data_IF_556729953903
#
_entry.id   IF_556729953903
#
_cell.length_a   1.000
_cell.length_b   1.000
_cell.length_c   1.000
_cell.angle_alpha   90.00
_cell.angle_beta   90.00
_cell.angle_gamma   90.00
#
_symmetry.space_group_name_H-M   'P 1'
#
loop_
_entity.id
_entity.type
_entity.pdbx_description
1 polymer ?
#
# COMPACT_ATOMS: atom_id res chain seq x y z
N UNK A 1 -27.25 32.40 13.38
CA UNK A 1 -27.15 32.66 14.73
C UNK A 1 -25.81 31.56 14.97
N UNK A 2 -25.02 32.10 15.65
CA UNK A 2 -23.23 31.36 15.26
C UNK A 2 -23.60 30.29 16.14
N UNK A 3 -22.75 29.00 15.43
CA UNK A 3 -22.57 27.59 16.49
C UNK A 3 -20.87 27.63 17.08
N UNK A 4 -20.75 27.20 17.86
CA UNK A 4 -19.31 26.56 18.35
C UNK A 4 -19.39 25.44 18.60
N UNK A 5 -18.20 24.62 17.74
CA UNK A 5 -17.89 23.56 17.77
C UNK A 5 -16.72 23.26 18.35
N UNK A 6 -16.82 21.90 19.38
CA UNK A 6 -15.47 21.07 19.77
C UNK A 6 -15.37 19.91 19.85
N UNK A 7 -14.61 19.25 19.50
CA UNK A 7 -14.52 17.91 20.11
C UNK A 7 -13.77 17.43 21.33
N UNK A 8 -14.17 15.97 21.98
CA UNK A 8 -13.26 15.58 23.27
C UNK A 8 -13.54 14.00 22.92
N UNK A 9 -12.53 13.03 23.84
CA UNK A 9 -12.21 11.63 23.38
C UNK A 9 -13.64 10.70 23.30
N UNK A 10 -15.02 11.62 23.22
CA UNK A 10 -16.25 10.87 23.33
C UNK A 10 -16.97 11.10 22.04
N UNK A 11 -16.74 12.64 21.89
CA UNK A 11 -17.39 13.05 20.13
C UNK A 11 -17.54 14.92 20.64
N UNK A 12 -18.28 15.16 19.51
CA UNK A 12 -18.70 16.17 19.20
C UNK A 12 -19.69 17.07 19.77
N UNK A 13 -19.51 18.07 20.56
CA UNK A 13 -20.31 18.90 21.20
C UNK A 13 -20.69 20.06 20.71
N UNK A 14 -21.58 20.76 20.77
CA UNK A 14 -21.63 21.96 19.94
C UNK A 14 -22.56 23.00 20.90
N UNK A 15 -22.28 24.30 21.09
CA UNK A 15 -22.83 25.39 21.99
C UNK A 15 -23.29 26.68 21.18
N UNK A 16 -24.17 27.40 21.67
CA UNK A 16 -24.55 28.82 21.06
C UNK A 16 -23.44 29.88 21.82
N UNK A 17 -23.97 31.12 21.62
CA UNK A 17 -22.82 32.49 21.59
C UNK A 17 -22.88 32.31 23.59
N UNK A 18 -23.66 31.76 24.52
CA UNK A 18 -24.12 31.95 25.74
C UNK A 18 -23.31 30.89 26.26
N UNK A 19 -22.92 30.08 25.54
CA UNK A 19 -22.24 28.72 25.64
C UNK A 19 -23.20 27.95 25.90
N UNK A 20 -24.14 27.93 25.80
CA UNK A 20 -24.87 26.43 26.27
C UNK A 20 -25.42 25.21 25.32
N UNK A 21 -25.38 24.28 25.66
CA UNK A 21 -25.46 22.82 24.49
C UNK A 21 -26.17 22.92 24.11
N UNK A 22 -26.07 23.04 22.51
CA UNK A 22 -27.31 22.78 21.47
C UNK A 22 -27.41 21.79 21.02
N UNK A 23 -26.41 20.96 21.15
CA UNK A 23 -26.29 19.22 20.60
C UNK A 23 -25.00 18.95 20.61
N UNK A 24 -24.94 17.51 20.79
CA UNK A 24 -24.18 16.36 21.29
C UNK A 24 -24.01 15.38 20.18
N UNK A 25 -22.69 14.79 19.52
CA UNK A 25 -22.94 13.41 18.99
C UNK A 25 -22.00 12.65 19.66
N UNK A 26 -21.91 11.43 20.35
CA UNK A 26 -20.71 10.28 20.44
C UNK A 26 -20.21 10.39 19.34
N UNK A 27 -19.39 9.16 19.06
CA UNK A 27 -18.77 8.98 18.14
C UNK A 27 -18.88 7.68 17.68
N UNK A 28 -19.92 6.74 16.76
CA UNK A 28 -20.34 5.64 16.28
C UNK A 28 -18.97 4.58 16.05
N UNK A 29 -18.15 5.18 15.71
CA UNK A 29 -16.81 4.01 15.40
C UNK A 29 -15.95 4.27 16.78
N UNK A 30 -14.89 3.58 16.62
CA UNK A 30 -13.61 3.35 17.12
C UNK A 30 -12.80 5.13 17.60
N UNK A 31 -13.24 5.42 18.90
CA UNK A 31 -12.65 6.87 18.96
C UNK A 31 -11.63 7.59 18.85
N UNK A 32 -10.44 6.49 18.51
CA UNK A 32 -8.90 6.79 18.08
C UNK A 32 -9.07 6.97 16.84
N UNK A 33 -9.69 6.10 15.59
CA UNK A 33 -9.79 6.72 14.10
C UNK A 33 -10.81 7.89 14.00
N UNK A 34 -11.35 7.99 14.80
CA UNK A 34 -12.13 9.03 14.22
C UNK A 34 -11.68 10.23 14.66
N UNK A 35 -10.90 10.30 16.00
CA UNK A 35 -10.29 11.57 16.37
C UNK A 35 -9.04 11.96 15.25
N UNK A 36 -8.13 10.81 15.22
CA UNK A 36 -7.30 10.91 13.85
C UNK A 36 -8.02 11.76 12.93
N UNK A 37 -8.63 11.35 12.39
CA UNK A 37 -9.26 12.52 11.28
C UNK A 37 -9.64 13.30 11.68
N UNK A 38 -10.40 13.59 12.73
CA UNK A 38 -11.05 15.72 13.04
C UNK A 38 -9.69 15.64 13.37
N UNK A 39 -8.48 15.60 14.00
CA UNK A 39 -7.55 16.24 13.83
C UNK A 39 -6.63 16.17 13.07
N UNK A 40 -6.91 15.72 11.85
CA UNK A 40 -5.98 15.90 10.56
C UNK A 40 -7.27 16.78 9.51
N UNK A 41 -8.53 17.72 10.35
CA UNK A 41 -9.26 18.51 9.72
C UNK A 41 -10.35 17.97 8.80
N UNK A 42 -10.21 16.23 9.13
CA UNK A 42 -11.39 15.43 7.95
C UNK A 42 -12.39 15.87 8.53
N UNK A 43 -13.60 16.19 7.10
CA UNK A 43 -15.50 16.18 7.49
C UNK A 43 -15.15 14.59 8.34
N UNK A 44 -15.98 14.24 9.19
CA UNK A 44 -16.87 12.81 9.26
C UNK A 44 -18.21 12.61 8.99
N UNK A 45 -18.97 11.65 9.00
CA UNK A 45 -20.09 11.39 8.64
C UNK A 45 -20.96 11.98 10.34
N UNK A 46 -20.47 11.25 11.10
CA UNK A 46 -20.72 12.37 12.89
C UNK A 46 -20.99 13.50 12.56
N UNK A 47 -19.69 14.35 12.53
CA UNK A 47 -19.54 15.68 12.40
C UNK A 47 -20.63 15.96 11.23
N UNK A 48 -20.86 15.38 10.06
CA UNK A 48 -22.24 16.55 8.71
C UNK A 48 -23.12 16.04 9.43
N UNK A 49 -23.97 15.21 9.75
CA UNK A 49 -25.25 15.14 10.47
C UNK A 49 -25.47 16.09 11.38
N UNK A 50 -24.73 16.31 12.36
CA UNK A 50 -24.40 17.08 13.57
C UNK A 50 -25.01 18.80 13.10
N UNK A 51 -24.35 18.86 11.86
CA UNK A 51 -24.08 20.14 11.49
C UNK A 51 -26.00 20.30 10.37
N UNK A 52 -26.01 18.98 9.79
CA UNK A 52 -27.42 19.47 8.90
C UNK A 52 -28.39 19.67 10.50
N UNK A 53 -28.28 18.95 11.64
CA UNK A 53 -29.69 19.01 12.35
C UNK A 53 -29.25 20.56 13.06
N UNK A 54 -28.07 21.00 13.35
CA UNK A 54 -28.26 22.40 13.67
C UNK A 54 -28.48 23.28 12.40
N UNK A 55 -28.28 23.18 11.19
CA UNK A 55 -29.16 23.96 10.27
C UNK A 55 -30.61 23.73 10.58
N UNK A 56 -31.00 22.78 10.76
CA UNK A 56 -32.45 22.65 10.50
C UNK A 56 -33.28 23.42 12.13
N UNK A 57 -32.17 23.52 13.06
CA UNK A 57 -32.32 24.51 14.46
C UNK A 57 -32.31 25.75 14.14
N UNK A 58 -31.89 26.68 12.75
CA UNK A 58 -31.56 27.67 12.37
C UNK A 58 -30.47 28.40 12.65
N UNK A 59 -29.35 27.09 12.97
CA UNK A 59 -27.83 28.05 13.06
C UNK A 59 -27.18 28.02 11.82
N UNK A 60 -26.68 28.97 11.17
CA UNK A 60 -26.08 29.39 9.73
C UNK A 60 -24.37 29.71 9.92
N UNK A 61 -24.10 29.85 10.93
CA UNK A 61 -22.45 30.22 11.10
C UNK A 61 -22.01 28.95 11.86
N UNK A 62 -20.60 28.23 11.92
CA UNK A 62 -20.27 27.61 12.61
C UNK A 62 -18.49 27.67 13.05
N UNK A 63 -18.68 27.45 13.69
CA UNK A 63 -16.98 28.18 14.37
C UNK A 63 -15.61 27.07 15.63
N UNK A 64 -15.20 26.33 14.03
CA UNK A 64 -14.34 25.27 14.74
C UNK A 64 -13.08 25.42 15.09
N UNK A 65 -12.51 24.76 16.23
CA UNK A 65 -10.92 24.67 16.73
C UNK A 65 -9.74 24.33 15.58
N UNK A 66 -10.32 23.88 14.71
CA UNK A 66 -9.08 23.86 13.66
C UNK A 66 -9.47 24.22 12.11
N UNK A 67 -8.36 24.95 11.35
CA UNK A 67 -8.78 25.38 10.38
C UNK A 67 -8.88 25.12 8.97
N UNK A 68 -8.23 24.09 9.04
CA UNK A 68 -8.56 22.31 7.89
C UNK A 68 -9.74 22.20 8.01
N UNK A 69 -10.79 22.11 9.07
CA UNK A 69 -11.88 21.29 9.15
C UNK A 69 -12.82 22.53 8.86
N UNK A 70 -12.84 23.77 9.12
CA UNK A 70 -12.91 25.25 9.02
C UNK A 70 -13.26 24.90 7.40
N UNK A 71 -12.30 24.79 7.04
CA UNK A 71 -12.04 25.02 5.42
C UNK A 71 -13.25 23.45 4.80
N UNK A 72 -12.57 22.64 5.15
CA UNK A 72 -13.56 21.44 4.58
C UNK A 72 -14.80 21.59 4.57
N UNK A 73 -15.31 22.14 5.86
CA UNK A 73 -17.02 22.58 6.00
C UNK A 73 -17.55 23.74 5.44
N UNK A 74 -16.83 24.22 4.63
CA UNK A 74 -16.99 25.47 3.69
C UNK A 74 -17.25 24.74 2.35
N UNK A 75 -16.14 23.82 2.12
CA UNK A 75 -16.44 23.11 0.58
C UNK A 75 -17.66 22.17 0.84
N UNK A 76 -18.22 21.69 1.60
CA UNK A 76 -19.35 21.19 1.74
C UNK A 76 -20.93 21.96 2.07
N UNK A 77 -20.54 23.33 1.98
CA UNK A 77 -21.98 24.14 1.23
C UNK A 77 -22.04 24.99 2.56
N UNK A 78 -21.26 25.02 4.22
CA UNK A 78 -21.62 25.28 5.30
C UNK A 78 -20.89 26.43 5.31
N UNK A 79 -21.46 28.00 6.38
CA UNK A 79 -20.79 28.61 6.46
C UNK A 79 -19.80 28.65 8.11
N UNK A 80 -18.77 28.47 7.47
CA UNK A 80 -17.42 28.09 8.86
C UNK A 80 -16.36 29.38 9.02
N UNK A 81 -16.32 29.25 10.55
CA UNK A 81 -15.46 30.01 10.50
C UNK A 81 -14.08 29.22 11.45
N UNK A 82 -13.15 29.35 11.96
CA UNK A 82 -11.83 29.26 12.45
C UNK A 82 -11.56 30.16 13.41
N UNK A 83 -11.28 29.24 15.30
CA UNK A 83 -11.66 30.35 15.92
C UNK A 83 -11.04 29.00 17.55
N UNK A 84 -9.54 29.61 17.58
CA UNK A 84 -8.82 28.56 18.71
C UNK A 84 -8.23 29.12 19.95
N UNK A 85 -8.34 28.98 21.14
CA UNK A 85 -9.54 28.30 21.71
C UNK A 85 -11.06 28.86 21.46
N UNK A 86 -11.99 27.95 20.97
CA UNK A 86 -13.02 28.59 20.77
C UNK A 86 -14.00 28.21 22.25
N UNK A 87 -15.13 28.77 22.23
CA UNK A 87 -15.90 28.74 23.81
C UNK A 87 -16.85 27.51 23.54
N UNK A 88 -16.88 26.77 22.62
CA UNK A 88 -17.29 25.67 22.91
C UNK A 88 -16.04 24.36 23.77
N UNK A 89 -14.45 24.93 23.46
CA UNK A 89 -13.28 24.53 23.55
C UNK A 89 -13.15 24.57 25.12
N UNK A 90 -13.15 25.71 25.15
CA UNK A 90 -12.87 26.52 26.35
C UNK A 90 -13.94 25.57 27.89
N UNK A 91 -15.62 25.37 27.16
CA UNK A 91 -16.52 24.43 28.03
C UNK A 91 -15.99 23.49 28.23
N UNK A 92 -16.01 22.82 27.33
CA UNK A 92 -15.30 21.61 27.61
C UNK A 92 -13.96 21.03 27.86
N UNK A 93 -13.25 21.91 27.99
CA UNK A 93 -12.07 21.73 28.53
C UNK A 93 -12.06 22.12 29.94
N UNK A 94 -12.47 23.08 30.43
CA UNK A 94 -12.78 23.80 31.80
C UNK A 94 -13.69 22.40 32.55
N UNK A 95 -14.73 21.37 32.38
CA UNK A 95 -15.39 21.25 32.77
C UNK A 95 -15.75 19.41 32.41
N UNK A 96 -14.68 18.90 31.93
CA UNK A 96 -14.20 17.81 31.69
C UNK A 96 -15.54 16.23 31.96
N UNK A 97 -15.61 16.96 33.16
CA UNK A 97 -16.98 15.91 34.01
C UNK A 97 -17.85 15.86 34.20
N UNK A 98 -18.11 17.19 33.35
CA UNK A 98 -19.89 17.65 32.82
C UNK A 98 -19.97 16.13 31.49
N UNK A 99 -18.85 16.22 30.97
CA UNK A 99 -18.91 15.93 29.55
C UNK A 99 -19.35 14.29 29.84
N UNK A 100 -18.17 14.24 30.61
CA UNK A 100 -17.45 12.22 30.25
C UNK A 100 -17.56 12.26 31.67
N UNK A 101 -17.87 12.27 32.60
CA UNK A 101 -18.42 11.81 34.24
C UNK A 101 -17.04 11.39 34.94
N UNK A 102 -17.03 11.16 35.98
CA UNK A 102 -16.19 11.07 37.10
C UNK A 102 -14.73 10.26 36.66
N UNK A 103 -14.90 9.28 35.42
CA UNK A 103 -13.69 8.67 35.08
C UNK A 103 -13.06 9.49 33.72
N UNK A 104 -13.32 10.88 33.53
CA UNK A 104 -13.20 11.48 32.47
C UNK A 104 -11.36 11.40 32.19
N UNK A 105 -10.51 11.23 33.13
CA UNK A 105 -9.05 11.06 32.69
C UNK A 105 -8.65 9.81 32.25
N UNK A 106 -9.53 8.73 32.59
CA UNK A 106 -9.34 7.05 32.57
C UNK A 106 -9.67 7.01 31.02
N UNK A 107 -10.32 7.78 30.61
CA UNK A 107 -11.28 7.63 29.03
C UNK A 107 -9.88 8.31 28.46
N UNK A 108 -9.95 9.70 28.85
CA UNK A 108 -8.76 10.23 27.68
C UNK A 108 -7.38 9.29 27.89
N UNK A 109 -7.00 8.85 28.97
CA UNK A 109 -6.00 8.44 28.89
C UNK A 109 -6.01 6.81 28.18
N UNK A 110 -6.82 6.00 27.75
CA UNK A 110 -6.91 4.94 27.04
C UNK A 110 -7.33 5.58 25.62
N UNK A 111 -7.98 6.54 25.48
CA UNK A 111 -8.16 6.76 23.69
C UNK A 111 -7.13 7.63 23.41
N UNK A 112 -6.33 8.45 23.94
CA UNK A 112 -4.98 9.05 23.65
C UNK A 112 -3.94 7.75 23.43
N UNK A 113 -3.74 6.98 24.31
CA UNK A 113 -2.83 5.85 24.38
C UNK A 113 -3.30 5.13 23.25
N UNK A 114 -4.52 5.01 22.36
CA UNK A 114 -4.97 4.21 21.38
C UNK A 114 -4.66 4.90 19.85
N UNK A 115 -5.04 6.30 20.07
CA UNK A 115 -4.40 7.14 18.81
C UNK A 115 -3.30 6.92 18.84
N UNK A 116 -2.22 7.37 20.16
CA UNK A 116 -0.40 7.09 19.70
C UNK A 116 -0.10 5.84 19.24
N UNK A 117 -0.75 4.91 20.00
CA UNK A 117 -0.45 3.69 19.04
C UNK A 117 -0.58 3.39 17.46
N UNK A 118 -1.57 4.08 16.97
CA UNK A 118 -2.24 3.96 16.10
C UNK A 118 -1.04 4.74 14.62
N UNK A 119 -0.46 6.25 15.22
CA UNK A 119 -0.11 7.32 14.27
C UNK A 119 1.21 6.58 14.66
N UNK A 120 1.63 5.77 15.63
CA UNK A 120 3.42 5.37 15.82
C UNK A 120 3.09 3.90 14.70
N UNK A 121 2.38 3.04 14.61
CA UNK A 121 2.06 2.15 13.67
C UNK A 121 1.86 3.03 12.18
N UNK A 122 1.11 3.84 11.88
CA UNK A 122 1.02 4.53 10.48
C UNK A 122 2.85 5.43 10.32
N UNK A 123 3.43 5.64 11.15
CA UNK A 123 4.66 6.18 10.62
C UNK A 123 6.09 5.57 10.41
N UNK A 124 5.88 4.30 12.03
CA UNK A 124 6.71 3.27 12.21
C UNK A 124 6.74 2.42 11.31
N UNK A 125 5.56 1.98 10.26
CA UNK A 125 5.42 1.13 9.10
C UNK A 125 6.95 1.61 8.58
N UNK A 126 8.04 1.68 8.64
CA UNK A 126 8.94 1.33 8.55
C UNK A 126 9.62 1.39 6.97
N UNK A 127 8.71 2.14 6.28
CA UNK A 127 8.64 2.08 4.81
C UNK A 127 10.04 2.52 3.98
N UNK A 128 10.69 3.24 4.49
CA UNK A 128 12.00 3.35 4.15
C UNK A 128 12.69 2.40 3.99
N UNK A 129 12.54 1.54 5.76
CA UNK A 129 13.66 0.41 5.95
C UNK A 129 13.25 -0.94 4.58
N UNK A 130 11.81 -0.78 4.55
CA UNK A 130 11.15 -1.81 3.91
C UNK A 130 11.58 -1.35 1.92
N UNK A 131 11.53 -0.15 1.95
CA UNK A 131 12.46 0.07 0.63
C UNK A 131 13.79 -0.04 0.44
N UNK A 132 14.89 0.26 1.38
CA UNK A 132 15.85 -0.40 1.36
C UNK A 132 16.27 -2.03 1.25
N UNK A 133 15.69 -2.63 1.76
CA UNK A 133 15.19 -4.02 1.49
C UNK A 133 14.88 -4.62 0.59
N UNK A 134 13.91 -3.89 0.25
CA UNK A 134 13.29 -4.37 -1.72
C UNK A 134 14.36 -4.05 -2.64
N UNK A 135 15.10 -2.76 -2.32
CA UNK A 135 16.36 -2.51 -3.52
C UNK A 135 17.29 -3.78 -3.27
N UNK A 136 17.56 -3.75 -1.90
CA UNK A 136 18.74 -4.91 -1.61
C UNK A 136 18.13 -6.29 -2.13
N UNK A 137 16.95 -6.68 -2.35
CA UNK A 137 16.81 -7.69 -2.63
C UNK A 137 16.41 -8.14 -4.28
N UNK A 138 16.39 -6.93 -4.88
CA UNK A 138 16.17 -6.84 -6.36
C UNK A 138 17.82 -7.25 -6.83
N UNK A 139 18.97 -6.71 -6.05
CA UNK A 139 20.02 -6.80 -6.70
C UNK A 139 21.02 -7.62 -6.46
N UNK A 140 20.59 -8.43 -5.16
CA UNK A 140 20.80 -10.08 -5.06
C UNK A 140 20.22 -11.29 -5.62
N UNK A 141 18.34 -10.67 -6.27
CA UNK A 141 18.18 -11.94 -7.31
C UNK A 141 18.87 -11.21 -8.70
N UNK A 142 19.05 -10.45 -8.91
CA UNK A 142 19.81 -10.12 -9.91
C UNK A 142 21.00 -11.01 -10.26
N UNK A 143 22.02 -10.83 -8.97
CA UNK A 143 23.13 -11.37 -8.93
C UNK A 143 23.34 -13.27 -8.64
N UNK A 144 21.94 -13.62 -8.38
CA UNK A 144 21.52 -15.04 -7.89
C UNK A 144 21.29 -15.77 -9.24
N UNK A 145 20.50 -14.71 -10.32
CA UNK A 145 19.58 -14.88 -11.78
C UNK A 145 21.02 -15.21 -12.74
N UNK A 146 21.90 -14.53 -12.55
CA UNK A 146 22.92 -14.45 -13.26
C UNK A 146 24.38 -15.55 -12.75
N UNK A 147 24.42 -15.84 -11.57
CA UNK A 147 24.69 -17.30 -11.53
C UNK A 147 24.25 -18.62 -11.65
N UNK A 148 22.95 -18.35 -11.77
CA UNK A 148 22.20 -19.22 -11.63
C UNK A 148 21.84 -19.67 -13.59
N UNK A 149 21.58 -18.90 -14.37
CA UNK A 149 21.96 -18.58 -15.76
C UNK A 149 23.54 -19.32 -16.27
N UNK A 150 24.59 -18.51 -15.76
CA UNK A 150 26.00 -19.14 -16.06
C UNK A 150 26.08 -20.51 -15.62
N UNK A 151 25.51 -21.06 -14.58
CA UNK A 151 25.88 -22.35 -14.71
C UNK A 151 24.57 -23.54 -15.05
N UNK A 152 23.53 -22.80 -15.56
CA UNK A 152 22.50 -23.56 -16.62
C UNK A 152 22.85 -23.49 -18.27
N UNK A 153 23.65 -22.61 -18.18
CA UNK A 153 24.24 -22.68 -19.72
C UNK A 153 25.51 -23.76 -19.84
N UNK A 154 26.32 -23.74 -19.03
CA UNK A 154 27.73 -24.52 -18.61
C UNK A 154 27.18 -26.05 -18.48
N UNK A 155 26.43 -25.98 -18.32
CA UNK A 155 25.34 -27.61 -18.12
C UNK A 155 24.58 -28.23 -19.25
N UNK A 156 24.26 -26.91 -19.96
CA UNK A 156 23.26 -27.57 -20.85
C UNK A 156 24.17 -27.35 -21.76
N UNK A 157 24.97 -26.39 -22.26
CA UNK A 157 25.89 -26.43 -22.98
C UNK A 157 27.06 -28.07 -23.32
N UNK A 158 26.76 -28.66 -22.75
CA UNK A 158 27.19 -30.29 -22.54
C UNK A 158 26.74 -30.95 -23.69
N UNK A 159 25.20 -31.01 -23.68
CA UNK A 159 24.22 -31.21 -24.63
C UNK A 159 24.01 -30.42 -26.01
N UNK A 160 23.83 -29.41 -26.43
CA UNK A 160 24.09 -28.34 -26.95
C UNK A 160 24.57 -26.66 -26.74
N UNK A 161 26.26 -27.19 -27.04
CA UNK A 161 27.20 -26.13 -26.79
C UNK A 161 26.92 -24.60 -27.81
N UNK A 162 26.36 -25.13 -29.02
CA UNK A 162 26.02 -24.00 -30.10
C UNK A 162 25.21 -22.75 -29.66
N UNK A 163 23.93 -23.37 -28.52
CA UNK A 163 23.01 -22.64 -28.40
C UNK A 163 23.84 -21.81 -27.69
N UNK A 164 24.56 -21.44 -26.24
CA UNK A 164 25.19 -20.41 -25.92
C UNK A 164 25.65 -19.12 -26.66
N UNK A 165 26.10 -18.94 -27.52
CA UNK A 165 26.14 -17.83 -28.53
C UNK A 165 24.96 -17.55 -29.45
N UNK A 166 24.01 -18.19 -29.73
CA UNK A 166 23.03 -18.32 -30.43
C UNK A 166 21.77 -17.16 -29.77
N UNK A 167 21.57 -18.00 -28.64
CA UNK A 167 20.76 -17.27 -27.64
C UNK A 167 21.66 -16.39 -26.41
N UNK A 168 22.08 -15.39 -26.46
CA UNK A 168 22.98 -14.64 -25.53
C UNK A 168 21.96 -13.90 -24.76
N UNK A 169 21.05 -13.41 -24.66
CA UNK A 169 19.99 -13.10 -23.72
C UNK A 169 18.83 -14.27 -22.62
N UNK A 170 19.56 -14.36 -21.66
CA UNK A 170 19.09 -14.96 -20.45
C UNK A 170 17.79 -15.87 -20.13
N UNK A 171 16.59 -14.46 -20.38
CA UNK A 171 15.70 -15.43 -20.29
C UNK A 171 15.40 -15.93 -21.63
N UNK A 172 15.22 -16.08 -23.10
CA UNK A 172 15.50 -16.65 -24.08
C UNK A 172 16.09 -17.68 -23.83
N UNK A 173 17.51 -17.95 -23.36
CA UNK A 173 18.14 -19.33 -23.32
C UNK A 173 17.41 -19.91 -22.21
N UNK A 174 17.10 -19.25 -20.75
CA UNK A 174 16.22 -20.28 -19.68
C UNK A 174 14.97 -20.44 -20.57
N UNK A 175 14.42 -20.14 -21.08
CA UNK A 175 13.01 -20.21 -22.08
C UNK A 175 13.05 -21.38 -23.03
N UNK A 176 14.10 -21.64 -23.61
CA UNK A 176 14.39 -22.36 -24.62
C UNK A 176 14.54 -23.63 -23.82
N UNK A 177 15.76 -23.83 -22.41
CA UNK A 177 15.88 -24.94 -21.95
C UNK A 177 14.62 -25.70 -21.14
N UNK A 178 13.46 -24.80 -20.21
CA UNK A 178 12.40 -24.64 -19.51
C UNK A 178 11.55 -25.45 -20.68
N UNK A 179 11.25 -24.93 -22.22
CA UNK A 179 10.23 -25.29 -22.48
C UNK A 179 10.22 -26.64 -24.07
N UNK A 180 11.80 -26.47 -24.56
CA UNK A 180 12.10 -27.56 -25.38
C UNK A 180 12.78 -28.70 -24.48
N UNK A 181 13.75 -28.24 -24.06
CA UNK A 181 14.49 -29.48 -22.95
C UNK A 181 15.45 -30.26 -23.77
N UNK A 182 15.00 -31.52 -24.43
CA UNK A 182 15.75 -32.41 -25.18
C UNK A 182 16.17 -31.79 -26.96
N UNK A 183 17.22 -31.49 -27.12
CA UNK A 183 17.42 -31.17 -28.14
C UNK A 183 16.91 -31.29 -30.03
N UNK A 184 16.76 -32.89 -29.65
CA UNK A 184 15.79 -33.27 -30.51
C UNK A 184 14.03 -32.85 -31.23
N UNK A 185 13.46 -32.76 -29.76
CA UNK A 185 12.33 -31.71 -29.57
C UNK A 185 12.56 -30.61 -29.91
N UNK A 186 13.40 -30.07 -30.80
CA UNK A 186 13.48 -28.51 -31.45
C UNK A 186 12.35 -29.14 -32.88
N UNK A 187 11.77 -28.26 -32.82
CA UNK A 187 10.79 -27.78 -33.99
C UNK A 187 10.72 -26.24 -34.08
N UNK A 188 10.06 -26.07 -35.46
CA UNK A 188 9.69 -24.69 -36.02
C UNK A 188 8.94 -23.97 -35.17
N UNK A 189 7.73 -24.68 -34.91
CA UNK A 189 6.85 -23.77 -33.92
C UNK A 189 6.81 -24.06 -32.34
N UNK A 190 7.89 -24.83 -32.17
CA UNK A 190 7.95 -24.54 -30.92
C UNK A 190 9.17 -23.18 -30.76
N UNK A 191 10.45 -23.23 -31.65
CA UNK A 191 10.90 -21.70 -32.06
C UNK A 191 10.44 -20.32 -31.89
N UNK A 192 9.40 -20.66 -32.98
CA UNK A 192 8.09 -19.66 -32.96
C UNK A 192 7.20 -18.94 -32.03
N UNK A 193 6.88 -20.31 -30.98
CA UNK A 193 6.50 -19.81 -30.21
C UNK A 193 6.80 -19.19 -28.82
N UNK A 194 8.53 -19.38 -28.98
CA UNK A 194 9.29 -18.92 -27.88
C UNK A 194 9.57 -17.30 -28.44
N UNK A 195 8.74 -16.85 -28.91
CA UNK A 195 9.25 -15.58 -30.17
C UNK A 195 10.49 -15.14 -30.55
N UNK A 196 11.30 -16.28 -31.30
CA UNK A 196 12.13 -16.16 -31.91
C UNK A 196 12.26 -15.82 -33.47
N UNK A 197 13.15 -15.05 -33.81
CA UNK A 197 12.47 -14.55 -35.06
C UNK A 197 13.19 -15.51 -35.82
N UNK A 198 12.88 -15.74 -37.66
CA UNK A 198 13.10 -16.62 -38.26
C UNK A 198 14.62 -16.59 -38.90
N UNK A 199 15.50 -15.61 -38.89
CA UNK A 199 17.02 -16.04 -38.72
C UNK A 199 17.44 -16.55 -37.81
N UNK A 200 17.17 -16.36 -36.81
CA UNK A 200 17.76 -17.24 -35.47
C UNK A 200 17.24 -19.07 -35.22
N UNK A 201 15.69 -19.08 -35.48
CA UNK A 201 15.11 -20.21 -36.03
C UNK A 201 16.12 -20.90 -36.81
N UNK A 202 16.34 -20.75 -38.12
CA UNK A 202 17.23 -21.15 -39.02
C UNK A 202 18.53 -21.57 -38.28
N UNK A 203 18.96 -20.58 -37.96
CA UNK A 203 20.62 -21.15 -37.37
C UNK A 203 20.71 -21.88 -35.83
N UNK A 204 19.76 -21.96 -35.58
CA UNK A 204 19.13 -23.27 -34.75
C UNK A 204 18.92 -24.99 -34.45
N UNK A 205 18.46 -24.79 -35.96
CA UNK A 205 17.68 -25.54 -36.62
C UNK A 205 19.30 -26.35 -36.93
N UNK A 206 19.80 -25.77 -37.93
CA UNK A 206 21.37 -25.71 -38.47
C UNK A 206 22.01 -26.34 -37.78
N UNK A 207 22.12 -25.63 -36.33
CA UNK A 207 23.09 -26.02 -35.06
C UNK A 207 22.88 -27.59 -34.99
N UNK A 208 21.63 -27.69 -34.41
CA UNK A 208 21.05 -28.62 -34.13
C UNK A 208 21.53 -30.07 -34.95
N UNK A 209 21.82 -30.12 -36.53
CA UNK A 209 21.82 -30.93 -37.31
C UNK A 209 23.54 -31.22 -36.99
N UNK A 210 24.21 -29.57 -36.62
CA UNK A 210 25.48 -30.11 -36.45
C UNK A 210 26.68 -30.13 -35.43
N UNK A 211 25.43 -30.29 -34.20
CA UNK A 211 25.96 -30.13 -32.67
C UNK A 211 27.10 -31.10 -32.54
N UNK A 212 27.81 -30.23 -31.64
CA UNK A 212 28.95 -31.63 -31.15
C UNK A 212 29.41 -31.70 -29.81
N UNK A 213 27.52 -31.05 -29.12
CA UNK A 213 27.74 -31.75 -27.83
C UNK A 213 26.91 -33.31 -27.87
N UNK A 214 27.39 -33.70 -26.39
CA UNK A 214 26.91 -35.21 -26.31
C UNK A 214 25.38 -35.21 -25.95
N UNK A 215 25.01 -36.63 -25.85
CA UNK A 215 23.87 -37.55 -25.71
C UNK A 215 23.38 -37.00 -24.62
N UNK A 216 22.46 -36.92 -24.02
CA UNK A 216 21.92 -36.88 -22.12
C UNK A 216 20.40 -37.42 -22.41
N UNK A 217 20.45 -38.31 -21.61
CA UNK A 217 18.87 -38.83 -21.43
C UNK A 217 18.17 -38.06 -21.33
N UNK A 218 16.35 -38.65 -20.63
CA UNK A 218 15.39 -37.84 -20.57
C UNK A 218 15.30 -37.16 -18.79
N UNK A 219 15.96 -37.79 -18.49
CA UNK A 219 16.40 -38.09 -16.95
C UNK A 219 17.08 -36.69 -16.43
N UNK A 220 18.23 -36.77 -17.08
CA UNK A 220 19.82 -35.65 -16.80
C UNK A 220 18.95 -34.07 -17.95
N UNK A 221 18.07 -34.20 -18.65
CA UNK A 221 17.68 -33.01 -19.00
C UNK A 221 16.37 -32.67 -18.19
N UNK A 222 15.74 -33.52 -17.55
CA UNK A 222 14.85 -32.97 -16.53
C UNK A 222 15.36 -32.59 -15.23
N UNK A 223 16.87 -32.56 -14.83
CA UNK A 223 17.14 -32.16 -14.16
C UNK A 223 17.59 -30.81 -14.17
N UNK A 224 17.89 -30.55 -15.87
CA UNK A 224 18.28 -29.18 -16.39
C UNK A 224 17.21 -28.47 -16.08
N UNK A 225 15.83 -29.06 -17.33
CA UNK A 225 15.24 -27.96 -17.01
C UNK A 225 14.15 -27.60 -16.00
N UNK A 226 14.27 -28.58 -14.62
CA UNK A 226 14.10 -28.17 -12.94
C UNK A 226 14.42 -26.99 -12.66
N UNK A 227 16.56 -26.75 -12.94
CA UNK A 227 17.05 -25.97 -12.81
C UNK A 227 16.33 -24.44 -13.58
N UNK A 228 15.83 -24.95 -14.81
CA UNK A 228 15.24 -23.94 -15.67
C UNK A 228 13.79 -22.90 -15.05
N UNK A 229 13.77 -23.81 -14.32
CA UNK A 229 12.11 -23.48 -14.08
C UNK A 229 12.02 -22.75 -12.53
N UNK A 230 13.06 -22.97 -12.21
CA UNK A 230 13.30 -22.14 -10.98
C UNK A 230 14.24 -20.68 -10.99
N UNK A 231 14.79 -20.87 -11.98
CA UNK A 231 14.85 -19.57 -12.50
C UNK A 231 14.10 -18.64 -13.62
#
# INVERSE_FOLDING_TARGET
MKAYISENVQGIYAFDEEGKLIGKRIFTERPEAVLDKLLKGEVIEDLATLLEELKDKGYSSFVFEHPELSRNVRELGFEAEFDFPNLAGERVRENPEEFLGKEWFERYFTVGVALTRLRIQEQSGARDKMIIQAIEALDDIDKVINLLVSRLREWYSLHFPELDELLPKHPQYVSFVKSIGHRENITKEKLESLGLRENKITKILEAKEKTMGAWMDEKDIRVIQNLAKEI
#
